data_IF_486101101646
#
_entry.id   IF_486101101646
#
_cell.length_a   1.000
_cell.length_b   1.000
_cell.length_c   1.000
_cell.angle_alpha   90.00
_cell.angle_beta   90.00
_cell.angle_gamma   90.00
#
_symmetry.space_group_name_H-M   'P 1'
#
loop_
_entity.id
_entity.type
_entity.pdbx_description
1 polymer ?
#
# COMPACT_ATOMS: atom_id res chain seq x y z
N UNK A 1 4.99 -1.21 -14.22
CA UNK A 1 5.40 -1.37 -12.72
C UNK A 1 5.51 -2.64 -12.15
N UNK A 2 6.36 -3.02 -12.15
CA UNK A 2 6.32 -4.73 -10.90
C UNK A 2 5.77 -4.58 -9.45
N UNK A 3 4.63 -5.22 -9.24
CA UNK A 3 4.16 -5.54 -7.91
C UNK A 3 5.42 -6.13 -6.71
N UNK A 4 5.32 -5.27 -5.73
CA UNK A 4 6.41 -5.63 -4.61
C UNK A 4 5.73 -5.93 -3.35
N UNK A 5 5.75 -7.61 -3.17
CA UNK A 5 4.70 -7.86 -1.82
C UNK A 5 5.99 -7.16 -0.64
N UNK A 6 4.96 -6.65 0.69
CA UNK A 6 5.41 -5.53 0.86
C UNK A 6 5.97 -6.86 2.66
N UNK A 7 5.62 -8.13 2.71
CA UNK A 7 6.10 -9.04 3.11
C UNK A 7 7.27 -9.30 2.57
N UNK A 8 8.05 -9.49 1.39
CA UNK A 8 9.19 -9.73 0.96
C UNK A 8 10.01 -8.36 1.19
N UNK A 9 9.41 -7.10 0.95
CA UNK A 9 10.19 -5.67 0.26
C UNK A 9 9.57 -4.83 0.86
N UNK A 10 9.77 -4.06 1.69
CA UNK A 10 9.56 -2.49 2.61
C UNK A 10 10.17 -1.56 1.55
N UNK A 11 9.26 0.00 1.45
CA UNK A 11 9.88 0.85 0.85
C UNK A 11 10.97 1.46 1.03
N UNK A 12 12.12 1.86 0.41
CA UNK A 12 13.70 2.21 1.16
C UNK A 12 14.18 4.08 0.78
N UNK A 13 12.77 4.83 0.52
CA UNK A 13 12.81 5.68 0.18
C UNK A 13 11.46 6.50 0.38
N UNK A 14 11.35 7.92 1.59
CA UNK A 14 10.10 8.34 1.36
C UNK A 14 9.59 9.70 0.62
N UNK A 15 8.96 8.99 -0.16
CA UNK A 15 7.98 8.99 -1.29
C UNK A 15 6.85 8.86 -1.76
N UNK A 16 6.13 9.01 -2.38
CA UNK A 16 4.76 8.56 -2.75
C UNK A 16 4.82 7.75 -3.63
N UNK A 17 4.11 6.29 -3.39
CA UNK A 17 3.96 5.02 -4.26
C UNK A 17 2.47 4.80 -4.60
N UNK A 18 2.40 3.83 -5.80
CA UNK A 18 1.44 3.23 -5.55
C UNK A 18 1.05 2.28 -4.82
N UNK A 19 -0.19 1.93 -4.41
CA UNK A 19 0.12 0.54 -3.12
C UNK A 19 -1.14 -0.14 -3.65
N UNK A 20 -1.60 -1.86 -3.42
CA UNK A 20 -2.50 -2.44 -3.28
C UNK A 20 -2.99 -2.84 -1.92
N UNK A 21 -4.29 -2.46 -1.63
CA UNK A 21 -4.85 -2.72 -0.49
C UNK A 21 -5.70 -3.65 -1.16
N UNK A 22 -6.44 -4.72 0.53
CA UNK A 22 -6.87 -5.85 0.55
C UNK A 22 -7.57 -5.64 1.37
N UNK A 23 -9.05 -5.79 1.13
CA UNK A 23 -10.22 -6.70 2.59
C UNK A 23 -9.36 -7.64 3.35
N UNK A 24 -9.15 -7.54 4.41
CA UNK A 24 -9.55 -9.25 5.21
C UNK A 24 -10.16 -10.10 5.48
N UNK A 25 -11.47 -9.72 5.33
CA UNK A 25 -12.33 -11.11 5.16
C UNK A 25 -13.02 -10.80 3.95
N UNK A 26 -12.30 -10.99 2.75
CA UNK A 26 -12.77 -10.91 1.34
C UNK A 26 -11.66 -10.68 0.28
N UNK A 27 -12.38 -10.76 -0.84
CA UNK A 27 -11.42 -11.10 -2.20
C UNK A 27 -11.05 -9.32 -3.22
N UNK A 28 -11.67 -8.35 -2.61
CA UNK A 28 -11.51 -7.16 -3.14
C UNK A 28 -10.56 -6.47 -2.95
N UNK A 29 -9.97 -6.31 -3.89
CA UNK A 29 -8.38 -5.38 -3.90
C UNK A 29 -9.10 -3.87 -4.51
N UNK A 30 -8.05 -3.14 -4.40
CA UNK A 30 -7.95 -1.54 -4.63
C UNK A 30 -6.88 -0.79 -4.73
N UNK A 31 -6.74 -0.04 -5.19
CA UNK A 31 -5.43 0.35 -5.25
C UNK A 31 -5.40 2.17 -5.00
N UNK A 32 -4.64 2.50 -4.67
CA UNK A 32 -4.50 3.97 -4.11
C UNK A 32 -2.95 4.33 -4.12
N UNK A 33 -2.47 5.92 -3.84
CA UNK A 33 -1.57 6.45 -3.76
C UNK A 33 -1.39 6.89 -2.08
N UNK A 34 0.17 6.34 -1.31
CA UNK A 34 0.18 6.03 -0.66
C UNK A 34 1.36 6.71 -0.04
N UNK A 35 1.76 7.99 0.53
CA UNK A 35 3.02 8.63 0.91
C UNK A 35 3.91 6.98 1.74
N UNK A 36 5.38 6.69 1.81
CA UNK A 36 5.81 6.09 2.82
C UNK A 36 6.56 6.84 3.66
N UNK A 37 6.44 6.42 4.90
CA UNK A 37 7.20 7.17 6.32
C UNK A 37 7.74 5.99 7.15
N UNK A 38 8.55 6.76 8.33
CA UNK A 38 8.99 5.82 9.39
C UNK A 38 7.85 5.24 10.10
N UNK A 39 6.79 5.79 9.97
CA UNK A 39 5.53 4.86 10.46
C UNK A 39 5.27 3.85 9.99
N UNK A 40 5.44 3.56 8.14
CA UNK A 40 4.89 3.06 6.90
C UNK A 40 4.01 4.03 6.29
N UNK A 41 2.70 3.33 5.52
CA UNK A 41 2.30 4.12 4.63
C UNK A 41 1.23 4.82 5.40
N UNK A 42 0.83 6.08 4.47
CA UNK A 42 -0.06 6.85 4.37
C UNK A 42 -0.75 7.12 3.58
N UNK A 43 -2.26 6.74 3.62
CA UNK A 43 -2.87 6.96 2.24
C UNK A 43 -3.42 9.14 2.06
N UNK A 44 -3.09 9.53 0.64
CA UNK A 44 -2.88 10.89 0.20
C UNK A 44 -4.29 11.00 -0.28
N UNK A 45 -5.39 10.28 -0.61
CA UNK A 45 -6.74 10.50 -1.01
C UNK A 45 -7.60 9.59 -0.62
N UNK A 46 -7.47 8.95 -0.05
CA UNK A 46 -8.57 8.38 1.26
C UNK A 46 -7.69 7.43 1.84
N UNK A 47 -8.87 6.83 2.74
CA UNK A 47 -8.80 5.99 4.07
C UNK A 47 -8.61 4.76 4.26
N UNK A 48 -7.78 4.31 4.80
CA UNK A 48 -7.94 2.69 5.14
C UNK A 48 -9.15 2.03 6.13
N UNK A 49 -10.09 1.13 5.54
CA UNK A 49 -11.19 1.09 6.27
C UNK A 49 -10.64 -0.68 7.30
N UNK A 50 -11.35 0.05 8.30
CA UNK A 50 -11.20 -0.91 9.33
C UNK A 50 -10.87 -2.23 8.99
N UNK A 51 -11.40 -3.15 7.43
CA UNK A 51 -11.26 -4.52 7.42
C UNK A 51 -10.22 -4.53 6.06
N UNK A 52 -9.21 -2.91 5.78
CA UNK A 52 -8.59 -3.14 4.84
C UNK A 52 -7.02 -3.33 5.34
N UNK A 53 -6.32 -3.70 4.72
CA UNK A 53 -5.05 -3.25 4.66
C UNK A 53 -3.94 -3.49 3.53
N UNK A 54 -3.00 -2.43 3.59
CA UNK A 54 -1.48 -2.32 2.33
C UNK A 54 -1.14 -3.92 2.42
N UNK A 55 -0.81 -4.27 1.10
CA UNK A 55 -0.52 -5.53 1.00
C UNK A 55 1.48 -5.78 0.43
N UNK A 56 0.78 -4.30 -0.76
CA UNK A 56 2.38 -4.50 -1.39
C UNK A 56 2.21 -3.32 -2.13
N UNK A 57 3.37 -2.74 -2.94
CA UNK A 57 3.32 -1.15 -3.76
C UNK A 57 4.53 -1.74 -5.10
N UNK A 58 3.58 -0.60 -6.05
CA UNK A 58 4.52 -0.81 -7.20
C UNK A 58 5.58 -0.05 -7.44
N UNK A 59 6.74 -0.58 -7.78
CA UNK A 59 8.22 0.12 -8.47
C UNK A 59 8.24 0.42 -9.56
N UNK A 60 8.20 1.49 -10.48
CA UNK A 60 8.75 1.51 -11.77
C UNK A 60 9.70 0.85 -12.15
#
# INVERSE_FOLDING_TARGET
MKLVDLKDNIPKFHRIYFVCIRQAFGFKTREAYAEWSDNGFILVDTVLFNDEYIFGFYLE
#
